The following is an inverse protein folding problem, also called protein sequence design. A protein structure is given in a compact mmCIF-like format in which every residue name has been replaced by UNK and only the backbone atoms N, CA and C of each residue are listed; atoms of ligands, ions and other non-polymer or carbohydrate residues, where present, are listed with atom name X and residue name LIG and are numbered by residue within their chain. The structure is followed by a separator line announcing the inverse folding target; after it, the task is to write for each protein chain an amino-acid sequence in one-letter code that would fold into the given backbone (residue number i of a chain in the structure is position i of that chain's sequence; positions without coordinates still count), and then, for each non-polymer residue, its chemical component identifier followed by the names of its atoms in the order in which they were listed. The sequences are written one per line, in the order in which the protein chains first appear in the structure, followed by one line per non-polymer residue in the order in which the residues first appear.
data_IF_426322288544
#
_entry.id   IF_426322288544
#
_cell.length_a   1.000
_cell.length_b   1.000
_cell.length_c   1.000
_cell.angle_alpha   90.00
_cell.angle_beta   90.00
_cell.angle_gamma   90.00
#
_symmetry.space_group_name_H-M   'P 1'
#
loop_
_entity.id
_entity.type
_entity.pdbx_description
1 polymer ?
#
# COMPACT_ATOMS: atom_id res chain seq x y z
N UNK A 1 58.05 -19.34 -67.64
CA UNK A 1 56.33 -18.79 -67.26
C UNK A 1 55.86 -19.37 -65.85
N UNK A 2 56.08 -18.86 -64.79
CA UNK A 2 56.31 -19.30 -63.51
C UNK A 2 54.91 -18.83 -62.69
N UNK A 3 54.10 -19.78 -62.49
CA UNK A 3 53.04 -19.49 -61.40
C UNK A 3 53.26 -19.01 -60.78
N UNK A 4 53.00 -18.14 -59.64
CA UNK A 4 52.90 -18.07 -58.50
C UNK A 4 51.40 -18.04 -57.39
N UNK A 5 51.50 -19.18 -57.15
CA UNK A 5 50.35 -19.94 -56.09
C UNK A 5 50.14 -18.75 -54.83
N UNK A 6 49.14 -18.22 -54.72
CA UNK A 6 48.68 -16.96 -53.49
C UNK A 6 48.13 -17.62 -52.43
N UNK A 7 48.53 -17.75 -51.17
CA UNK A 7 48.01 -18.75 -50.17
C UNK A 7 47.50 -17.53 -49.69
N UNK A 8 45.74 -17.29 -49.29
CA UNK A 8 45.24 -16.50 -48.30
C UNK A 8 45.29 -17.03 -47.28
N UNK A 9 45.64 -16.68 -46.13
CA UNK A 9 45.78 -17.24 -44.78
C UNK A 9 44.55 -16.88 -43.83
N UNK A 10 43.11 -17.12 -43.91
CA UNK A 10 42.15 -17.21 -43.09
C UNK A 10 42.52 -17.33 -41.44
N UNK A 11 42.71 -15.95 -41.39
CA UNK A 11 42.74 -15.79 -39.34
C UNK A 11 41.58 -16.00 -39.29
N UNK A 12 40.78 -17.01 -38.51
CA UNK A 12 39.67 -17.10 -37.57
C UNK A 12 39.52 -16.55 -36.55
N UNK A 13 39.08 -15.05 -36.13
CA UNK A 13 39.42 -14.39 -34.82
C UNK A 13 38.30 -15.28 -34.00
N UNK A 14 38.57 -16.44 -33.01
CA UNK A 14 37.69 -16.77 -32.12
C UNK A 14 37.66 -16.01 -30.82
N UNK A 15 35.99 -15.03 -30.95
CA UNK A 15 35.79 -14.26 -30.08
C UNK A 15 35.55 -14.76 -29.02
N UNK A 16 36.43 -15.13 -27.66
CA UNK A 16 36.01 -15.85 -26.47
C UNK A 16 34.91 -15.05 -25.96
N UNK A 17 33.87 -15.02 -25.91
CA UNK A 17 32.60 -14.41 -25.01
C UNK A 17 33.21 -14.72 -23.64
N UNK A 18 33.71 -13.83 -23.07
CA UNK A 18 33.72 -14.33 -21.44
C UNK A 18 32.86 -13.46 -20.79
N UNK A 19 31.56 -14.87 -20.58
CA UNK A 19 30.33 -14.29 -19.42
C UNK A 19 31.17 -13.86 -18.57
N UNK A 20 31.27 -12.89 -18.19
CA UNK A 20 31.17 -12.16 -16.65
C UNK A 20 30.11 -12.75 -15.89
N UNK A 21 30.16 -13.79 -15.16
CA UNK A 21 29.34 -13.87 -14.06
C UNK A 21 29.36 -12.39 -13.19
N UNK A 22 28.54 -11.51 -13.28
CA UNK A 22 28.04 -10.45 -12.54
C UNK A 22 28.14 -11.40 -11.20
N UNK A 23 29.24 -11.10 -10.11
CA UNK A 23 29.36 -11.43 -8.98
C UNK A 23 28.20 -10.47 -7.99
N UNK A 24 27.05 -10.42 -8.49
CA UNK A 24 25.67 -9.69 -7.42
C UNK A 24 26.37 -10.49 -5.75
N UNK A 25 27.23 -9.85 -5.08
CA UNK A 25 26.68 -10.46 -3.85
C UNK A 25 25.39 -9.57 -3.32
N UNK A 26 25.09 -11.22 -3.09
CA UNK A 26 23.37 -10.98 -2.04
C UNK A 26 23.55 -9.73 -1.14
N UNK A 27 23.03 -9.03 -0.88
CA UNK A 27 22.82 -7.77 -0.20
C UNK A 27 22.07 -8.72 1.26
N UNK A 28 22.96 -8.17 2.18
CA UNK A 28 22.96 -8.54 3.44
C UNK A 28 22.71 -7.24 4.66
N UNK A 29 21.75 -7.36 5.12
CA UNK A 29 21.43 -6.80 6.25
C UNK A 29 21.61 -7.15 7.71
N UNK A 30 22.29 -6.41 8.24
CA UNK A 30 21.71 -7.21 10.11
C UNK A 30 20.22 -7.11 10.54
N UNK A 31 20.47 -8.21 11.63
CA UNK A 31 19.05 -8.66 11.62
C UNK A 31 19.42 -9.46 12.43
N UNK A 32 17.94 -10.47 13.17
CA UNK A 32 18.08 -11.77 14.15
C UNK A 32 17.41 -12.77 13.37
N UNK A 33 17.75 -13.85 13.69
CA UNK A 33 17.07 -15.37 13.63
C UNK A 33 15.35 -15.34 14.18
N UNK A 34 14.96 -15.53 13.16
CA UNK A 34 13.68 -16.03 13.61
C UNK A 34 12.58 -17.23 12.43
N UNK A 35 11.40 -17.62 13.57
CA UNK A 35 11.00 -18.87 13.04
C UNK A 35 9.68 -18.12 12.42
N UNK A 36 9.45 -18.69 11.25
CA UNK A 36 9.10 -18.34 9.71
C UNK A 36 8.77 -19.41 9.32
N UNK A 37 7.11 -19.80 8.45
CA UNK A 37 6.92 -20.62 8.06
C UNK A 37 7.99 -21.64 6.62
N UNK A 38 7.89 -22.34 6.26
CA UNK A 38 8.81 -22.98 5.00
C UNK A 38 8.54 -22.67 4.02
N UNK A 39 6.99 -22.78 3.57
CA UNK A 39 6.52 -22.46 2.21
C UNK A 39 5.84 -20.91 2.12
N UNK A 40 6.59 -20.18 1.45
CA UNK A 40 5.91 -18.70 1.12
C UNK A 40 6.31 -18.12 -0.50
N UNK A 41 6.02 -19.42 -1.08
CA UNK A 41 5.48 -19.70 -1.93
C UNK A 41 6.87 -18.87 -3.56
N UNK A 42 6.83 -18.29 -4.08
CA UNK A 42 7.83 -17.52 -4.99
C UNK A 42 8.53 -16.46 -4.55
N UNK A 43 8.35 -15.91 -3.41
CA UNK A 43 8.57 -14.34 -2.51
C UNK A 43 9.77 -14.92 -2.13
N UNK A 44 10.36 -14.63 -1.61
CA UNK A 44 11.83 -14.33 -0.53
C UNK A 44 12.08 -13.74 0.32
N UNK A 45 10.94 -12.36 -0.08
CA UNK A 45 11.16 -11.22 0.84
C UNK A 45 9.58 -10.60 1.02
N UNK A 46 9.40 -10.33 2.55
CA UNK A 46 8.36 -9.27 2.97
C UNK A 46 9.04 -7.61 3.54
N UNK A 47 8.50 -6.53 2.76
CA UNK A 47 9.33 -5.58 2.72
C UNK A 47 8.30 -4.83 3.85
N UNK A 48 7.98 -4.29 5.24
CA UNK A 48 7.46 -3.50 6.25
C UNK A 48 7.81 -2.59 6.37
N UNK A 49 6.48 -1.58 6.45
CA UNK A 49 7.07 -0.21 6.77
C UNK A 49 6.05 -0.07 7.35
N UNK A 50 6.46 1.05 8.46
CA UNK A 50 6.44 0.72 9.95
C UNK A 50 5.90 2.92 9.57
N UNK A 51 5.07 3.57 10.00
CA UNK A 51 4.81 4.85 9.62
C UNK A 51 5.28 5.63 10.82
N UNK A 52 5.92 4.86 12.15
CA UNK A 52 6.57 5.85 12.91
C UNK A 52 5.52 5.95 14.44
N UNK A 53 6.15 6.74 15.36
CA UNK A 53 4.95 7.13 15.95
C UNK A 53 5.46 8.50 16.06
N UNK A 54 4.36 9.60 15.83
CA UNK A 54 4.63 11.20 15.26
C UNK A 54 4.85 11.73 16.62
N UNK A 55 6.16 12.60 16.78
CA UNK A 55 6.91 12.74 15.23
C UNK A 55 8.38 11.92 15.43
N UNK A 56 7.92 10.69 15.44
CA UNK A 56 9.14 10.04 15.36
C UNK A 56 9.38 9.35 13.48
N UNK A 57 10.45 8.74 13.52
CA UNK A 57 10.65 8.59 12.23
C UNK A 57 10.29 7.23 11.74
N UNK A 58 10.09 7.20 10.65
CA UNK A 58 9.23 5.46 9.99
C UNK A 58 10.41 5.41 9.83
N UNK A 59 10.23 3.78 9.64
CA UNK A 59 11.28 2.60 9.29
C UNK A 59 11.11 1.68 7.97
N UNK A 60 12.01 1.13 7.54
CA UNK A 60 11.47 -0.34 7.03
C UNK A 60 12.35 -1.16 7.08
N UNK A 61 11.65 -2.17 7.26
CA UNK A 61 12.10 -3.07 8.06
C UNK A 61 12.06 -4.59 6.74
N UNK A 62 12.46 -5.65 6.59
CA UNK A 62 12.66 -6.77 5.74
C UNK A 62 12.87 -8.40 6.81
N UNK A 63 11.91 -8.95 6.33
CA UNK A 63 11.50 -10.46 6.87
C UNK A 63 12.27 -10.75 5.58
N UNK A 64 13.29 -11.72 5.48
CA UNK A 64 13.90 -12.42 4.50
C UNK A 64 13.86 -14.12 4.84
N UNK A 65 12.63 -14.60 4.02
CA UNK A 65 12.41 -15.93 4.26
C UNK A 65 13.18 -16.89 3.93
N UNK A 66 14.27 -16.41 3.13
CA UNK A 66 15.04 -17.86 2.86
C UNK A 66 16.45 -18.10 3.38
N UNK A 67 16.42 -16.59 4.28
CA UNK A 67 17.75 -16.94 5.42
C UNK A 67 16.96 -16.85 6.71
N UNK A 68 15.76 -16.62 6.92
CA UNK A 68 14.97 -17.15 7.90
C UNK A 68 15.37 -15.56 9.46
N UNK A 69 15.41 -14.78 8.61
CA UNK A 69 16.00 -13.40 8.78
C UNK A 69 15.27 -12.18 9.20
N UNK A 70 15.26 -11.76 10.38
CA UNK A 70 14.05 -10.10 10.48
C UNK A 70 15.48 -8.61 10.72
N UNK A 71 15.25 -8.15 9.61
CA UNK A 71 16.30 -6.87 9.39
C UNK A 71 15.20 -5.65 10.07
N UNK A 72 15.45 -5.28 10.73
CA UNK A 72 14.98 -3.83 11.19
C UNK A 72 15.75 -2.52 10.63
N UNK A 73 15.22 -1.84 10.00
CA UNK A 73 15.57 -0.56 9.52
C UNK A 73 16.84 -0.48 8.37
N UNK A 74 16.14 -1.53 7.66
CA UNK A 74 17.23 -1.42 6.50
C UNK A 74 17.71 -0.10 5.18
N UNK A 75 16.78 0.98 5.82
CA UNK A 75 17.15 2.29 5.28
C UNK A 75 17.88 2.73 6.14
N UNK A 76 18.17 2.75 7.08
CA UNK A 76 19.32 3.50 8.04
C UNK A 76 20.82 2.70 8.09
N UNK A 77 20.28 1.17 7.49
CA UNK A 77 21.78 0.52 7.45
C UNK A 77 22.14 0.63 6.28
N UNK A 78 21.34 0.74 5.30
CA UNK A 78 21.82 1.01 3.67
C UNK A 78 22.34 2.36 3.53
N UNK A 79 21.84 3.68 4.25
CA UNK A 79 22.08 5.13 4.11
C UNK A 79 22.32 5.34 5.45
N UNK A 80 23.62 5.09 5.99
CA UNK A 80 23.89 5.62 7.49
C UNK A 80 24.73 7.61 7.04
N UNK A 81 24.67 7.86 5.97
CA UNK A 81 24.86 9.06 5.79
C UNK A 81 23.41 9.97 6.01
N UNK A 82 22.26 9.48 5.84
CA UNK A 82 21.12 9.97 6.30
C UNK A 82 20.12 10.28 7.39
N UNK A 83 21.46 10.97 8.06
CA UNK A 83 21.25 11.27 9.68
C UNK A 83 19.67 11.31 9.81
N UNK A 84 18.66 12.00 9.36
CA UNK A 84 17.13 12.36 9.65
C UNK A 84 16.24 10.78 8.93
N UNK A 85 16.90 10.09 8.88
CA UNK A 85 16.78 8.56 8.52
C UNK A 85 15.49 8.44 6.82
N UNK A 86 14.54 7.58 7.18
CA UNK A 86 13.33 7.55 5.95
C UNK A 86 12.29 8.67 5.83
N UNK A 87 12.00 9.38 7.13
CA UNK A 87 11.15 10.57 7.19
C UNK A 87 10.02 10.03 7.98
N UNK A 88 9.31 11.01 7.89
CA UNK A 88 7.96 10.85 8.87
C UNK A 88 6.83 10.00 8.68
N UNK A 89 6.03 9.87 9.17
CA UNK A 89 4.12 9.14 8.58
C UNK A 89 4.50 8.24 7.28
N UNK A 90 4.78 7.59 7.01
CA UNK A 90 4.90 6.45 6.18
C UNK A 90 3.81 6.03 5.51
N UNK A 91 3.39 6.60 4.68
CA UNK A 91 1.70 6.08 3.96
C UNK A 91 1.37 4.78 3.10
N UNK A 92 2.33 4.66 2.07
CA UNK A 92 2.05 3.78 1.26
C UNK A 92 3.31 3.15 0.88
N UNK A 93 3.37 1.86 -0.20
CA UNK A 93 4.72 1.60 -1.02
C UNK A 93 4.48 1.09 -1.64
N UNK A 94 5.27 1.27 -2.78
CA UNK A 94 5.51 0.35 -4.28
C UNK A 94 6.48 -0.21 -4.81
N UNK A 95 6.57 -1.21 -5.42
CA UNK A 95 7.60 -1.77 -6.81
C UNK A 95 7.49 -1.34 -8.10
N UNK A 96 8.45 -0.47 -8.37
CA UNK A 96 8.44 -0.08 -9.92
C UNK A 96 9.89 -0.07 -10.32
N UNK A 97 10.19 -1.05 -11.89
CA UNK A 97 11.29 -0.40 -12.31
C UNK A 97 12.69 -1.19 -11.56
N UNK A 98 12.41 -1.90 -10.83
CA UNK A 98 13.22 -2.69 -9.56
C UNK A 98 14.02 -1.72 -8.22
N UNK A 99 13.11 -0.62 -7.98
CA UNK A 99 13.14 0.60 -7.15
C UNK A 99 11.77 0.49 -6.36
N UNK A 100 12.06 0.83 -5.15
CA UNK A 100 10.79 1.21 -4.00
C UNK A 100 10.52 2.49 -3.90
N UNK A 101 9.03 2.85 -4.47
CA UNK A 101 8.70 4.18 -3.94
C UNK A 101 8.07 4.06 -2.67
N UNK A 102 8.43 5.01 -1.52
CA UNK A 102 8.36 5.33 -0.35
C UNK A 102 7.48 6.64 0.27
N UNK A 103 6.08 6.65 -0.11
CA UNK A 103 5.19 8.20 0.50
C UNK A 103 5.47 8.10 1.86
N UNK A 104 5.66 10.10 2.00
CA UNK A 104 6.13 9.96 3.44
C UNK A 104 5.20 11.36 4.19
N UNK A 105 4.35 10.44 4.32
CA UNK A 105 3.16 12.11 4.31
C UNK A 105 3.39 13.22 5.16
N UNK A 106 3.95 13.25 6.36
CA UNK A 106 4.61 14.42 7.36
C UNK A 106 5.97 15.04 6.83
N UNK A 107 6.55 14.54 5.92
CA UNK A 107 7.80 14.60 5.35
C UNK A 107 7.31 15.63 4.32
N UNK A 108 6.24 15.75 3.98
CA UNK A 108 5.90 15.95 2.18
C UNK A 108 7.15 15.35 1.24
N UNK A 109 7.50 13.67 0.89
CA UNK A 109 8.11 13.48 0.16
C UNK A 109 7.73 12.40 -0.52
N UNK A 110 8.26 11.96 -1.41
CA UNK A 110 8.34 10.32 -1.64
C UNK A 110 10.01 9.74 -1.63
N UNK A 111 10.46 9.50 -1.30
CA UNK A 111 12.08 8.77 -1.44
C UNK A 111 11.67 7.44 -2.09
N UNK A 112 12.99 7.78 -3.28
CA UNK A 112 12.98 6.16 -3.77
C UNK A 112 14.30 5.34 -3.80
N UNK A 113 13.97 4.26 -3.89
CA UNK A 113 15.16 3.28 -3.14
C UNK A 113 15.24 2.14 -4.17
N UNK A 114 16.49 1.76 -4.38
CA UNK A 114 17.00 1.35 -5.19
C UNK A 114 16.92 -0.40 -4.17
N UNK A 115 16.51 -1.07 -5.13
CA UNK A 115 15.98 -2.60 -4.76
C UNK A 115 17.54 -3.53 -5.19
N UNK A 116 18.05 -4.43 -4.41
CA UNK A 116 17.59 -4.75 -3.11
C UNK A 116 18.49 -4.41 -2.29
N UNK A 117 19.02 -3.50 -2.45
CA UNK A 117 19.92 -2.48 -1.53
C UNK A 117 19.56 -1.98 -0.65
N UNK A 118 18.62 -1.38 -0.85
CA UNK A 118 17.40 -0.25 -0.01
C UNK A 118 18.54 1.30 -0.26
N UNK A 119 19.56 1.39 -0.69
CA UNK A 119 19.98 2.70 -1.41
C UNK A 119 19.06 3.70 -1.58
N UNK A 120 19.24 4.99 -1.36
CA UNK A 120 18.28 5.90 -1.63
C UNK A 120 18.92 6.45 -2.80
N UNK A 121 18.10 6.38 -3.87
CA UNK A 121 18.27 6.97 -5.10
C UNK A 121 17.77 8.42 -5.59
N UNK A 122 16.71 8.94 -4.59
CA UNK A 122 15.80 10.11 -4.99
C UNK A 122 14.81 10.30 -4.00
N UNK A 123 14.51 11.54 -3.69
CA UNK A 123 13.90 12.55 -2.82
C UNK A 123 12.96 13.24 -3.63
N UNK A 124 11.74 13.14 -3.62
CA UNK A 124 10.56 13.99 -4.32
C UNK A 124 10.08 14.87 -3.74
N UNK A 125 9.71 16.32 -3.81
CA UNK A 125 8.63 16.89 -2.84
C UNK A 125 7.64 16.50 -3.69
N UNK A 126 6.54 16.03 -2.89
CA UNK A 126 5.31 15.76 -2.80
C UNK A 126 4.38 15.90 -1.48
N UNK A 127 3.61 17.36 -1.72
CA UNK A 127 2.87 17.33 -0.51
C UNK A 127 1.69 16.69 0.20
N UNK A 128 1.98 16.25 1.01
CA UNK A 128 1.31 14.79 2.09
C UNK A 128 0.55 13.64 1.12
N UNK A 129 1.66 13.41 0.75
CA UNK A 129 1.46 11.99 -0.84
C UNK A 129 0.65 11.05 0.46
N UNK A 130 -0.09 10.39 -0.11
CA UNK A 130 -1.20 9.26 -0.07
C UNK A 130 -0.97 7.92 0.31
N UNK A 131 -1.14 7.45 -1.32
CA UNK A 131 -1.14 6.29 -2.25
C UNK A 131 -0.99 6.93 -3.02
N UNK A 132 -0.24 5.48 -3.42
CA UNK A 132 0.60 5.05 -5.24
C UNK A 132 0.58 4.08 -5.95
N UNK A 133 0.03 4.32 -6.81
CA UNK A 133 -0.10 3.18 -8.53
C UNK A 133 0.40 3.18 -9.55
N UNK A 134 1.33 2.43 -9.86
CA UNK A 134 2.01 2.01 -10.86
C UNK A 134 1.09 2.00 -12.42
N UNK A 135 1.35 2.45 -13.43
CA UNK A 135 0.89 2.22 -14.55
C UNK A 135 2.08 3.04 -16.08
N UNK A 136 1.93 1.95 -16.60
CA UNK A 136 2.91 2.66 -17.79
C UNK A 136 3.99 3.15 -17.21
N UNK A 137 4.55 4.06 -18.00
CA UNK A 137 5.65 4.45 -17.36
C UNK A 137 5.78 5.79 -16.38
N UNK A 138 4.72 5.91 -15.61
CA UNK A 138 4.27 6.78 -14.52
C UNK A 138 3.83 6.01 -13.27
N UNK A 139 4.44 6.71 -12.38
CA UNK A 139 4.19 6.69 -10.96
C UNK A 139 2.90 7.71 -10.58
N UNK A 140 1.42 7.27 -9.81
CA UNK A 140 0.15 8.16 -9.67
C UNK A 140 0.47 8.57 -8.42
N UNK A 141 -0.15 9.43 -7.35
CA UNK A 141 0.09 9.75 -6.33
C UNK A 141 -0.63 10.66 -5.84
N UNK A 142 -1.59 9.76 -4.89
CA UNK A 142 -2.61 10.96 -4.34
C UNK A 142 -2.03 11.80 -3.15
N UNK A 143 -2.37 13.05 -2.85
CA UNK A 143 -1.84 14.17 -2.04
C UNK A 143 -2.70 14.62 -1.69
N UNK A 144 -2.83 15.11 -0.55
CA UNK A 144 -4.10 15.98 0.38
C UNK A 144 -3.92 17.73 -0.37
N UNK A 145 -2.50 17.97 -0.86
CA UNK A 145 -2.09 19.54 -0.96
C UNK A 145 -2.36 20.63 -0.43
N UNK A 146 -2.50 19.95 0.85
CA UNK A 146 -2.68 21.38 1.87
C UNK A 146 -2.70 20.12 3.44
N UNK A 147 -3.11 20.83 4.69
CA UNK A 147 -2.92 20.96 5.87
C UNK A 147 -3.90 19.18 6.05
N UNK A 148 -3.32 18.44 6.96
CA UNK A 148 -3.87 17.22 7.15
C UNK A 148 -5.34 17.61 8.02
N UNK A 149 -5.03 18.46 8.99
CA UNK A 149 -6.31 18.37 9.92
C UNK A 149 -6.94 20.01 10.08
N UNK A 150 -7.86 19.77 10.22
CA UNK A 150 -8.82 21.30 10.43
C UNK A 150 -8.26 22.04 10.21
N UNK A 151 -8.46 22.63 8.68
CA UNK A 151 -8.70 24.33 8.02
C UNK A 151 -10.08 24.04 7.63
N UNK A 152 -10.02 25.69 8.25
CA UNK A 152 -11.48 26.12 7.96
C UNK A 152 -11.48 26.56 6.27
N UNK A 153 -10.43 26.60 5.69
CA UNK A 153 -10.23 26.34 4.24
C UNK A 153 -9.55 25.09 3.66
N UNK A 154 -10.78 24.26 3.45
CA UNK A 154 -10.42 23.59 2.32
C UNK A 154 -10.03 23.32 1.00
N UNK A 155 -8.54 22.86 1.39
CA UNK A 155 -8.22 22.90 -0.18
C UNK A 155 -8.45 21.57 -1.36
N UNK A 156 -8.73 21.48 -2.46
CA UNK A 156 -8.84 20.45 -2.98
C UNK A 156 -7.33 19.96 -2.93
N UNK A 157 -7.22 18.43 -3.26
CA UNK A 157 -6.37 17.64 -3.33
C UNK A 157 -5.91 17.59 -4.64
N UNK A 158 -4.67 16.82 -5.04
CA UNK A 158 -4.22 16.65 -5.98
C UNK A 158 -3.45 15.17 -6.78
N UNK A 159 -3.51 14.96 -7.84
CA UNK A 159 -2.96 13.75 -7.93
C UNK A 159 -1.47 13.75 -8.51
N UNK A 160 -0.59 13.95 -8.53
CA UNK A 160 1.11 13.98 -9.00
C UNK A 160 0.98 12.33 -9.69
N UNK A 161 1.45 12.91 -11.55
CA UNK A 161 1.81 12.00 -12.54
C UNK A 161 3.46 12.38 -12.07
N UNK A 162 4.33 11.71 -11.74
CA UNK A 162 6.04 10.89 -11.78
C UNK A 162 5.97 9.75 -13.02
N UNK A 163 7.08 10.57 -14.41
CA UNK A 163 7.65 9.78 -14.70
C UNK A 163 8.74 9.21 -13.99
N UNK A 164 8.72 8.05 -14.10
CA UNK A 164 9.51 6.94 -13.10
C UNK A 164 11.34 7.19 -13.45
N UNK A 165 11.44 7.42 -15.07
CA UNK A 165 12.46 7.31 -15.54
C UNK A 165 13.41 9.10 -15.49
N UNK A 166 12.67 9.70 -15.63
CA UNK A 166 13.07 11.48 -15.84
C UNK A 166 12.79 12.33 -14.20
N UNK A 167 12.00 11.73 -13.39
CA UNK A 167 11.36 12.31 -12.26
C UNK A 167 10.55 13.50 -12.80
N UNK A 168 10.19 13.71 -13.97
CA UNK A 168 9.61 14.51 -14.48
C UNK A 168 7.71 15.01 -13.64
N UNK A 169 6.98 16.04 -13.19
CA UNK A 169 6.20 16.36 -12.42
C UNK A 169 5.08 17.06 -13.17
N UNK A 170 3.72 15.77 -12.99
CA UNK A 170 2.62 16.73 -13.06
C UNK A 170 1.50 16.58 -12.57
N UNK A 171 0.70 17.76 -12.59
CA UNK A 171 -0.79 17.41 -10.94
C UNK A 171 -1.87 17.75 -11.90
N UNK A 172 -3.17 16.99 -11.46
CA UNK A 172 -4.08 17.17 -11.61
C UNK A 172 -4.83 17.37 -10.76
N UNK A 173 -5.83 18.69 -10.29
CA UNK A 173 -6.74 18.75 -9.10
C UNK A 173 -7.76 18.17 -8.63
N UNK A 174 -8.01 17.71 -8.05
CA UNK A 174 -9.27 16.65 -7.63
C UNK A 174 -10.05 16.74 -6.74
N UNK A 175 -11.27 15.55 -5.85
CA UNK A 175 -11.82 16.06 -4.40
C UNK A 175 -11.00 16.51 -2.93
N UNK A 176 -11.65 16.73 -2.48
CA UNK A 176 -11.21 16.76 -0.98
C UNK A 176 -10.43 15.31 -0.42
N UNK A 177 -9.27 15.54 0.69
CA UNK A 177 -7.87 14.42 0.81
C UNK A 177 -8.07 13.13 0.48
N UNK A 178 -7.71 13.01 -1.52
CA UNK A 178 -7.86 12.23 -1.93
C UNK A 178 -7.01 11.08 -1.19
N UNK A 179 -7.79 9.60 -1.26
CA UNK A 179 -6.93 8.49 -0.83
C UNK A 179 -6.26 7.47 -1.74
N UNK A 180 -6.74 6.20 -1.64
CA UNK A 180 -6.48 5.29 -2.37
C UNK A 180 -7.11 6.01 -3.98
N UNK A 181 -6.58 5.08 -5.12
CA UNK A 181 -6.75 5.37 -6.45
C UNK A 181 -6.58 4.01 -6.94
N UNK A 182 -6.89 3.59 -8.27
CA UNK A 182 -7.05 2.70 -9.02
C UNK A 182 -7.24 3.00 -10.80
N UNK A 183 -6.11 2.39 -11.33
CA UNK A 183 -6.31 2.24 -12.73
C UNK A 183 -7.76 0.94 -13.45
N UNK A 184 -8.09 1.58 -14.33
CA UNK A 184 -9.06 0.66 -15.35
C UNK A 184 -9.10 1.54 -16.40
N UNK A 185 -9.28 0.49 -17.11
CA UNK A 185 -9.37 0.65 -18.69
C UNK A 185 -8.76 2.38 -18.75
N UNK A 186 -7.50 2.62 -18.87
CA UNK A 186 -6.54 3.23 -19.49
C UNK A 186 -7.30 5.11 -18.44
N UNK A 187 -8.18 4.77 -17.24
CA UNK A 187 -8.77 5.44 -16.40
C UNK A 187 -8.19 5.45 -15.48
N UNK A 188 -8.26 6.53 -13.97
CA UNK A 188 -7.39 6.53 -13.04
C UNK A 188 -8.66 7.09 -12.02
N UNK A 189 -9.05 6.29 -11.18
CA UNK A 189 -9.89 6.30 -10.31
C UNK A 189 -9.42 6.79 -8.84
N UNK A 190 -9.78 7.93 -8.64
CA UNK A 190 -9.53 8.66 -6.98
C UNK A 190 -10.22 8.53 -5.88
N UNK A 191 -10.20 7.76 -4.76
CA UNK A 191 -11.21 8.36 -3.92
C UNK A 191 -11.12 9.58 -3.02
N UNK A 192 -11.87 10.13 -3.13
CA UNK A 192 -11.57 11.66 -2.58
C UNK A 192 -12.72 11.17 -0.94
N UNK A 193 -11.88 11.28 0.68
CA UNK A 193 -12.57 11.13 1.06
C UNK A 193 -13.42 12.32 1.99
N UNK A 194 -12.05 13.53 2.25
CA UNK A 194 -12.50 14.55 2.78
C UNK A 194 -12.17 14.42 4.46
N UNK A 195 -11.36 12.89 4.55
CA UNK A 195 -11.49 12.32 6.12
C UNK A 195 -10.95 13.00 7.74
N UNK A 196 -10.36 13.90 7.13
CA UNK A 196 -9.66 14.69 8.67
C UNK A 196 -10.66 15.94 7.82
N UNK A 197 -11.36 16.07 7.41
CA UNK A 197 -12.16 17.63 7.72
C UNK A 197 -13.33 17.32 8.04
N UNK A 198 -14.08 18.40 8.61
CA UNK A 198 -15.34 18.61 9.24
C UNK A 198 -17.06 17.79 8.22
N UNK A 199 -16.31 18.01 6.69
CA UNK A 199 -17.54 17.40 6.12
C UNK A 199 -16.87 16.65 4.76
N UNK A 200 -17.19 15.23 4.96
CA UNK A 200 -16.45 13.65 4.50
C UNK A 200 -16.58 14.60 2.83
N UNK A 201 -16.05 14.01 2.34
CA UNK A 201 -16.17 13.77 0.51
C UNK A 201 -16.80 12.29 0.16
N UNK A 202 -17.46 12.28 -0.87
CA UNK A 202 -18.47 10.46 -1.57
C UNK A 202 -18.20 10.77 -3.20
N UNK A 203 -17.22 11.72 -3.31
CA UNK A 203 -16.98 11.95 -4.90
C UNK A 203 -15.47 10.89 -5.60
N UNK A 204 -16.05 10.60 -6.23
CA UNK A 204 -14.65 9.67 -7.23
C UNK A 204 -14.09 10.22 -8.28
N UNK A 205 -13.14 10.87 -7.94
CA UNK A 205 -12.38 11.56 -9.67
C UNK A 205 -12.12 10.60 -10.76
N UNK A 206 -12.09 10.56 -11.53
CA UNK A 206 -12.32 9.84 -13.02
C UNK A 206 -11.61 10.65 -14.05
N UNK A 207 -10.05 10.20 -14.12
CA UNK A 207 -8.94 10.52 -14.66
C UNK A 207 -8.62 10.23 -16.39
N UNK A 208 -8.55 10.96 -16.93
CA UNK A 208 -8.27 9.77 -18.74
C UNK A 208 -6.77 10.23 -18.61
N UNK A 209 -5.90 8.89 -18.69
CA UNK A 209 -4.52 8.90 -18.29
C UNK A 209 -3.59 9.31 -19.37
N UNK A 210 -4.55 9.25 -20.99
CA UNK A 210 -3.67 10.16 -21.80
C UNK A 210 -3.80 11.63 -22.02
N UNK A 211 -4.60 12.11 -21.70
CA UNK A 211 -4.54 13.72 -21.63
C UNK A 211 -4.11 14.08 -19.88
N UNK A 212 -4.07 13.24 -18.96
CA UNK A 212 -3.99 13.71 -17.63
C UNK A 212 -4.64 14.76 -17.06
N UNK A 213 -5.93 14.34 -17.54
CA UNK A 213 -7.09 15.68 -16.81
C UNK A 213 -8.56 14.94 -16.43
N UNK A 214 -9.07 15.56 -15.33
CA UNK A 214 -10.59 15.01 -14.74
C UNK A 214 -11.61 14.89 -16.09
N UNK A 215 -12.13 14.14 -16.25
CA UNK A 215 -13.24 13.54 -17.53
C UNK A 215 -14.43 13.82 -16.39
N UNK A 216 -14.53 13.76 -15.43
CA UNK A 216 -15.97 13.05 -14.76
C UNK A 216 -15.68 12.64 -13.43
N UNK A 217 -16.13 13.71 -12.43
CA UNK A 217 -16.95 12.55 -11.01
C UNK A 217 -18.29 11.92 -11.18
N UNK A 218 -18.03 10.91 -9.99
CA UNK A 218 -18.80 9.51 -9.60
C UNK A 218 -18.68 10.24 -8.41
N UNK A 219 -20.49 10.43 -7.80
CA UNK A 219 -20.58 10.23 -6.57
C UNK A 219 -21.13 9.05 -5.99
N UNK A 220 -20.46 8.58 -4.94
CA UNK A 220 -20.61 7.68 -4.71
C UNK A 220 -21.74 7.44 -3.33
N UNK A 221 -22.65 6.52 -3.37
CA UNK A 221 -23.80 6.70 -2.43
C UNK A 221 -22.98 6.48 -0.34
N UNK A 222 -22.06 6.15 -0.59
CA UNK A 222 -21.06 6.56 0.42
C UNK A 222 -20.01 7.30 0.80
N UNK A 223 -19.69 8.27 2.32
CA UNK A 223 -18.85 9.15 2.33
C UNK A 223 -17.26 8.57 2.97
N UNK A 224 -16.44 9.30 2.67
CA UNK A 224 -15.02 9.10 3.38
C UNK A 224 -14.62 8.22 2.79
N UNK A 225 -14.39 7.74 1.86
CA UNK A 225 -13.97 6.84 0.80
C UNK A 225 -12.55 6.69 0.98
N UNK A 226 -11.50 5.50 1.00
CA UNK A 226 -10.59 4.98 1.29
C UNK A 226 -9.62 4.16 0.31
N UNK A 227 -9.66 2.96 0.93
CA UNK A 227 -8.96 1.92 -0.47
C UNK A 227 -9.45 1.69 -1.61
N UNK A 228 -8.33 1.88 -2.76
CA UNK A 228 -9.07 1.13 -4.00
C UNK A 228 -8.33 0.26 -4.32
N UNK A 229 -9.38 -0.76 -5.30
CA UNK A 229 -8.65 -1.63 -6.02
C UNK A 229 -9.63 -2.37 -7.16
N UNK A 230 -9.04 -2.98 -8.42
CA UNK A 230 -9.73 -3.19 -9.23
C UNK A 230 -10.00 -4.98 -9.66
N UNK A 231 -11.23 -5.15 -9.24
CA UNK A 231 -11.11 -6.87 -10.06
C UNK A 231 -12.83 -6.91 -10.81
N UNK A 232 -12.32 -7.63 -11.60
CA UNK A 232 -13.63 -8.61 -12.04
C UNK A 232 -14.12 -7.10 -13.17
N UNK A 233 -13.32 -6.12 -13.76
CA UNK A 233 -14.23 -5.37 -14.38
C UNK A 233 -14.30 -3.96 -13.93
N UNK A 234 -14.72 -3.80 -12.87
CA UNK A 234 -15.09 -3.08 -11.48
C UNK A 234 -13.45 -2.24 -10.78
N UNK A 235 -14.35 -1.13 -10.04
CA UNK A 235 -13.34 -0.42 -9.03
C UNK A 235 -14.28 -0.94 -7.29
N UNK A 236 -13.34 -1.47 -7.17
CA UNK A 236 -13.49 -1.28 -5.51
C UNK A 236 -13.35 -0.64 -4.33
N UNK A 237 -13.97 0.11 -3.67
CA UNK A 237 -13.62 1.17 -3.00
C UNK A 237 -14.32 0.66 -1.39
N UNK A 238 -13.41 0.68 -0.73
CA UNK A 238 -13.97 0.90 0.79
C UNK A 238 -14.17 2.20 1.51
N UNK A 239 -14.79 1.83 2.75
CA UNK A 239 -15.21 3.59 3.58
C UNK A 239 -15.26 3.35 4.78
N UNK A 240 -14.70 4.35 5.95
CA UNK A 240 -15.05 4.26 7.13
C UNK A 240 -16.07 4.68 7.69
N UNK A 241 -17.27 4.56 6.16
CA UNK A 241 -18.47 5.44 7.13
C UNK A 241 -18.16 6.95 7.73
N UNK A 242 -19.32 7.14 8.30
CA UNK A 242 -19.37 8.69 8.72
C UNK A 242 -19.85 8.38 10.50
N UNK A 243 -18.91 9.15 11.02
CA UNK A 243 -19.30 9.44 12.17
C UNK A 243 -18.72 10.89 12.84
N UNK A 244 -19.60 11.18 14.32
CA UNK A 244 -19.04 12.84 14.78
C UNK A 244 -18.68 12.21 15.98
N UNK A 245 -17.71 13.21 16.60
CA UNK A 245 -17.19 12.91 17.63
C UNK A 245 -17.80 14.82 18.68
N UNK A 246 -18.13 14.05 20.07
CA UNK A 246 -18.92 15.41 21.16
C UNK A 246 -17.99 14.77 22.40
N UNK A 247 -18.37 15.88 23.11
CA UNK A 247 -17.74 15.58 24.21
C UNK A 247 -18.75 16.08 24.98
N UNK A 248 -19.02 14.62 25.86
CA UNK A 248 -20.04 14.61 27.09
C UNK A 248 -20.06 15.68 28.12
N UNK A 249 -21.11 16.07 29.17
CA UNK A 249 -20.61 16.31 30.25
C UNK A 249 -19.48 16.67 31.52
N UNK A 250 -18.85 15.50 31.20
CA UNK A 250 -17.80 15.04 31.92
C UNK A 250 -15.97 15.46 30.97
N UNK A 251 -16.38 15.76 29.70
CA UNK A 251 -15.12 16.36 28.25
C UNK A 251 -14.85 14.27 27.68
N UNK A 252 -15.60 13.59 28.61
CA UNK A 252 -14.90 12.42 27.92
C UNK A 252 -15.41 12.28 25.75
N UNK A 253 -14.88 12.41 25.06
CA UNK A 253 -15.26 12.08 23.75
C UNK A 253 -15.92 10.80 23.61
N UNK A 254 -17.33 11.31 23.29
CA UNK A 254 -18.16 10.05 22.77
C UNK A 254 -18.28 10.06 20.82
N UNK A 255 -18.31 9.11 20.61
CA UNK A 255 -17.97 8.85 19.06
C UNK A 255 -19.91 8.19 18.49
N UNK A 256 -20.23 8.74 17.88
CA UNK A 256 -21.78 8.75 16.84
C UNK A 256 -21.75 7.65 15.86
N UNK A 257 -21.45 7.07 15.11
CA UNK A 257 -21.83 6.58 13.91
C UNK A 257 -23.30 6.48 13.22
N UNK A 258 -23.18 7.64 11.74
CA UNK A 258 -24.39 7.57 11.29
C UNK A 258 -24.57 6.75 9.97
N UNK A 259 -23.40 5.99 9.67
CA UNK A 259 -22.99 5.12 8.52
C UNK A 259 -22.02 4.15 9.23
N UNK A 260 -22.30 3.04 8.47
CA UNK A 260 -20.96 2.32 9.14
C UNK A 260 -19.96 2.51 7.65
N UNK A 261 -18.83 1.33 8.53
CA UNK A 261 -17.98 1.18 7.37
C UNK A 261 -18.45 0.17 6.06
N UNK A 262 -17.53 0.09 4.66
CA UNK A 262 -18.42 -0.88 3.67
C UNK A 262 -17.80 -0.91 2.31
N UNK A 263 -18.24 -1.54 2.02
CA UNK A 263 -17.26 -1.53 0.99
C UNK A 263 -18.59 -1.60 -0.82
N UNK A 264 -17.65 -0.64 -1.70
CA UNK A 264 -18.94 -0.52 -2.56
C UNK A 264 -18.03 -0.82 -4.50
N UNK A 265 -18.67 -1.88 -5.02
CA UNK A 265 -18.43 -1.53 -6.26
C UNK A 265 -18.90 -0.27 -7.65
N UNK A 266 -17.90 -0.16 -8.16
CA UNK A 266 -18.11 0.91 -9.17
C UNK A 266 -17.95 0.41 -10.75
N UNK A 267 -19.03 0.73 -11.04
CA UNK A 267 -18.92 0.17 -12.56
C UNK A 267 -18.40 1.17 -13.45
N UNK A 268 -17.49 0.90 -14.94
CA UNK A 268 -16.92 1.74 -15.76
C UNK A 268 -17.97 2.78 -16.10
N UNK A 269 -19.45 2.71 -16.21
CA UNK A 269 -20.51 3.74 -16.56
C UNK A 269 -20.88 4.58 -15.89
N UNK A 270 -20.45 4.44 -14.27
CA UNK A 270 -20.09 5.09 -12.90
C UNK A 270 -21.66 4.64 -11.92
N UNK A 271 -22.32 3.77 -12.28
CA UNK A 271 -22.94 2.89 -11.20
C UNK A 271 -22.44 2.39 -10.07
N UNK A 272 -23.03 2.39 -8.68
CA UNK A 272 -22.42 2.38 -7.59
C UNK A 272 -23.66 1.43 -7.05
N UNK A 273 -22.69 0.37 -6.32
CA UNK A 273 -23.46 -0.87 -5.52
C UNK A 273 -22.76 -1.29 -4.29
N UNK A 274 -23.46 -0.86 -2.82
CA UNK A 274 -22.46 -0.79 -1.70
C UNK A 274 -23.29 -2.59 -1.59
N UNK A 275 -22.25 -3.31 -1.16
CA UNK A 275 -22.10 -4.76 -0.61
C UNK A 275 -22.62 -5.18 0.87
N UNK A 276 -23.76 -4.85 0.70
CA UNK A 276 -24.87 -5.28 1.89
C UNK A 276 -23.76 -5.97 3.03
N UNK A 277 -23.19 -6.03 4.25
CA UNK A 277 -23.51 -6.67 5.09
C UNK A 277 -21.93 -6.84 5.07
N UNK A 278 -21.41 -6.52 4.19
CA UNK A 278 -19.70 -6.27 4.37
C UNK A 278 -19.59 -4.93 4.81
N UNK A 279 -18.09 -4.76 5.97
CA UNK A 279 -17.64 -3.77 6.72
C UNK A 279 -16.06 -3.66 6.30
N UNK A 280 -16.15 -2.78 5.58
CA UNK A 280 -14.53 -2.53 5.37
C UNK A 280 -13.90 -1.04 5.38
N UNK A 281 -12.75 -1.23 6.15
CA UNK A 281 -11.62 -0.32 7.08
C UNK A 281 -10.85 -0.56 5.61
N UNK A 282 -9.83 -1.41 6.23
CA UNK A 282 -8.48 -1.69 5.20
C UNK A 282 -9.24 -2.93 4.58
N UNK A 283 -7.85 -3.20 2.72
CA UNK A 283 -8.58 -4.21 2.22
C UNK A 283 -6.71 -4.41 1.76
N UNK A 284 -7.03 -5.72 0.75
CA UNK A 284 -6.05 -5.99 -0.36
C UNK A 284 -6.71 -6.88 -1.15
N UNK A 285 -6.46 -6.68 -2.52
CA UNK A 285 -6.78 -7.87 -3.61
C UNK A 285 -6.24 -9.02 -3.93
N UNK A 286 -6.19 -10.39 -3.81
CA UNK A 286 -5.57 -11.53 -4.34
C UNK A 286 -6.39 -12.09 -5.15
N UNK A 287 -5.94 -12.67 -6.71
CA UNK A 287 -6.99 -13.07 -7.62
C UNK A 287 -8.31 -11.59 -7.63
N UNK A 288 -9.40 -12.90 -7.49
CA UNK A 288 -10.81 -11.87 -7.61
C UNK A 288 -11.15 -11.97 -6.61
N UNK A 289 -10.81 -12.17 -5.07
CA UNK A 289 -10.89 -12.36 -4.09
C UNK A 289 -10.63 -10.72 -3.26
N UNK A 290 -11.17 -10.24 -2.71
CA UNK A 290 -11.09 -8.91 -1.55
C UNK A 290 -10.77 -9.35 -0.43
N UNK A 291 -9.93 -9.36 0.29
CA UNK A 291 -9.49 -9.37 2.04
C UNK A 291 -9.97 -8.26 2.46
N UNK A 292 -10.83 -7.64 3.26
CA UNK A 292 -11.13 -7.13 4.45
C UNK A 292 -11.37 -7.12 5.60
N UNK A 293 -11.38 -6.28 6.27
CA UNK A 293 -11.55 -6.37 7.86
C UNK A 293 -12.49 -5.14 8.27
N UNK A 294 -13.26 -4.94 9.07
CA UNK A 294 -13.98 -3.97 9.71
C UNK A 294 -14.75 -4.63 11.13
N UNK A 295 -15.82 -3.42 11.20
CA UNK A 295 -16.02 -3.60 12.64
C UNK A 295 -17.73 -3.89 12.38
N UNK A 296 -18.15 -5.02 12.39
CA UNK A 296 -19.50 -5.12 12.43
C UNK A 296 -20.90 -4.44 13.15
N UNK A 297 -20.47 -4.27 14.56
CA UNK A 297 -21.33 -3.42 15.38
C UNK A 297 -20.99 -1.84 16.08
N UNK A 298 -20.34 -1.16 14.63
CA UNK A 298 -19.71 0.19 14.88
C UNK A 298 -20.70 0.85 15.16
N UNK A 299 -22.38 0.62 14.68
CA UNK A 299 -23.75 1.44 14.31
C UNK A 299 -24.45 1.12 15.96
N UNK A 300 -23.96 0.06 16.52
CA UNK A 300 -24.83 -0.03 18.13
C UNK A 300 -23.53 0.80 18.95
N UNK A 301 -22.45 1.41 18.84
CA UNK A 301 -21.07 1.64 19.64
C UNK A 301 -20.45 0.02 20.29
N UNK A 302 -20.49 -0.80 19.46
CA UNK A 302 -20.09 -1.90 19.97
C UNK A 302 -18.55 -2.58 18.90
N UNK A 303 -17.91 -3.39 19.28
CA UNK A 303 -16.19 -3.79 18.79
C UNK A 303 -16.57 -5.10 18.59
N UNK A 304 -16.87 -5.54 17.30
CA UNK A 304 -16.71 -6.81 16.83
C UNK A 304 -16.31 -6.63 15.21
N UNK A 305 -14.46 -6.96 15.38
CA UNK A 305 -14.05 -7.06 14.23
C UNK A 305 -14.08 -8.19 13.30
N UNK A 306 -14.42 -8.58 12.35
CA UNK A 306 -14.35 -9.69 11.57
C UNK A 306 -13.71 -9.21 10.04
N UNK A 307 -13.14 -10.10 9.96
CA UNK A 307 -12.89 -10.60 8.33
C UNK A 307 -13.42 -11.10 7.28
N UNK A 308 -13.01 -10.29 6.21
CA UNK A 308 -13.97 -10.22 4.98
C UNK A 308 -13.23 -11.22 3.62
N UNK A 309 -13.98 -12.06 3.53
CA UNK A 309 -13.02 -12.94 2.21
C UNK A 309 -14.44 -12.62 1.13
N UNK A 310 -14.37 -11.87 0.11
CA UNK A 310 -15.44 -11.30 -0.90
C UNK A 310 -14.77 -11.93 -2.63
N UNK A 311 -15.72 -12.52 -3.05
CA UNK A 311 -15.65 -13.00 -4.66
C UNK A 311 -16.16 -11.63 -5.43
N UNK A 312 -15.26 -10.86 -5.87
CA UNK A 312 -15.32 -9.65 -6.90
C UNK A 312 -15.74 -10.11 -8.09
N UNK A 313 -16.21 -11.50 -8.47
CA UNK A 313 -17.42 -12.39 -9.93
C UNK A 313 -18.51 -12.27 -9.21
N UNK A 314 -19.10 -12.67 -8.36
CA UNK A 314 -20.56 -12.54 -7.95
C UNK A 314 -20.62 -12.02 -6.56
N UNK A 315 -19.90 -11.13 -6.10
CA UNK A 315 -20.10 -10.84 -4.26
C UNK A 315 -20.64 -11.56 -3.34
N UNK A 316 -20.49 -12.57 -3.80
CA UNK A 316 -20.66 -13.24 -2.53
C UNK A 316 -19.25 -13.29 -1.69
N UNK A 317 -19.69 -13.33 -0.33
CA UNK A 317 -18.36 -13.78 0.67
C UNK A 317 -18.50 -14.68 1.81
N UNK A 318 -17.51 -14.31 2.35
CA UNK A 318 -17.67 -15.68 3.98
C UNK A 318 -16.88 -14.42 5.10
N UNK A 319 -17.23 -14.35 5.83
CA UNK A 319 -17.24 -14.21 7.40
C UNK A 319 -16.59 -14.28 8.25
N UNK A 320 -15.61 -14.02 9.19
CA UNK A 320 -14.81 -14.55 10.11
C UNK A 320 -15.06 -14.03 11.74
N UNK A 321 -15.31 -13.91 12.43
CA UNK A 321 -15.17 -12.93 13.55
C UNK A 321 -13.77 -13.14 14.16
N UNK A 322 -13.08 -12.25 15.16
CA UNK A 322 -12.03 -11.86 15.28
C UNK A 322 -11.89 -13.05 16.55
N UNK A 323 -13.08 -12.57 17.48
CA UNK A 323 -13.39 -13.03 18.66
C UNK A 323 -13.16 -14.52 18.89
N UNK A 324 -12.91 -15.53 19.43
CA UNK A 324 -13.11 -16.83 19.02
C UNK A 324 -12.30 -18.06 18.65
N UNK A 325 -11.09 -16.58 17.62
CA UNK A 325 -10.44 -17.81 16.56
C UNK A 325 -9.27 -17.52 16.34
N UNK A 326 -8.29 -17.71 15.78
CA UNK A 326 -6.67 -17.49 15.72
C UNK A 326 -6.97 -15.35 15.69
N UNK A 327 -7.66 -15.30 14.64
CA UNK A 327 -7.75 -13.67 14.93
C UNK A 327 -7.43 -13.24 15.83
N UNK A 328 -8.09 -13.60 16.81
CA UNK A 328 -8.21 -13.00 18.74
C UNK A 328 -6.75 -12.48 18.91
N UNK A 329 -5.98 -12.98 18.23
CA UNK A 329 -4.24 -12.35 18.77
C UNK A 329 -3.89 -11.15 18.12
N UNK A 330 -4.55 -10.54 16.81
CA UNK A 330 -4.72 -9.02 16.41
C UNK A 330 -5.55 -8.78 17.08
N UNK A 331 -4.90 -7.56 17.97
CA UNK A 331 -5.82 -6.37 19.00
C UNK A 331 -5.85 -5.20 17.86
N UNK A 332 -5.15 -4.72 17.15
CA UNK A 332 -5.35 -3.74 16.21
C UNK A 332 -5.15 -3.65 14.48
N UNK A 333 -5.79 -4.47 14.10
CA UNK A 333 -5.58 -4.77 12.65
C UNK A 333 -5.65 -3.47 11.74
N UNK A 334 -4.36 -3.08 11.41
CA UNK A 334 -3.89 -1.53 10.54
C UNK A 334 -3.81 -1.60 9.32
N UNK A 335 -3.07 -3.62 8.66
CA UNK A 335 -3.04 -3.38 7.18
C UNK A 335 -3.04 -4.98 6.95
N UNK A 336 -3.11 -5.10 5.80
CA UNK A 336 -3.35 -7.05 5.41
C UNK A 336 -3.12 -6.75 3.82
N UNK A 337 -2.10 -8.18 3.58
CA UNK A 337 -1.20 -8.77 3.01
C UNK A 337 -1.61 -9.96 2.52
N UNK A 338 -2.12 -10.27 1.00
CA UNK A 338 -2.17 -12.18 1.30
C UNK A 338 -1.45 -12.09 0.02
N UNK A 339 -0.47 -13.52 0.23
CA UNK A 339 0.56 -14.11 -0.62
C UNK A 339 -0.51 -15.17 -1.87
N UNK A 340 -0.40 -14.51 -3.22
CA UNK A 340 -0.89 -14.80 -4.33
C UNK A 340 -0.47 -16.60 -4.45
N UNK A 341 0.15 -17.09 -3.59
CA UNK A 341 1.14 -18.69 -4.31
C UNK A 341 0.45 -19.48 -3.40
N UNK A 342 0.07 -19.13 -2.01
CA UNK A 342 -0.10 -20.14 -1.08
C UNK A 342 -1.25 -19.46 -0.07
N UNK A 343 -1.91 -18.51 -0.21
CA UNK A 343 -2.74 -18.12 0.47
C UNK A 343 -2.55 -17.41 2.11
N UNK A 344 -1.25 -17.48 2.03
CA UNK A 344 -1.32 -17.20 3.29
C UNK A 344 -1.32 -15.47 3.83
N UNK A 345 -2.07 -15.17 5.08
CA UNK A 345 -2.11 -13.92 4.85
C UNK A 345 -1.79 -13.38 6.00
N UNK A 346 -1.11 -12.20 6.05
CA UNK A 346 -0.52 -11.49 6.62
C UNK A 346 -1.04 -9.98 7.48
N UNK A 347 -1.70 -10.09 8.45
CA UNK A 347 -2.19 -9.08 9.25
C UNK A 347 -1.37 -8.29 10.09
N UNK A 348 -0.76 -6.70 9.90
CA UNK A 348 -0.47 -5.57 10.39
C UNK A 348 -0.98 -5.59 11.99
N UNK A 349 -0.61 -5.79 12.96
CA UNK A 349 -1.42 -5.47 14.73
C UNK A 349 -0.54 -4.32 15.13
N UNK A 350 -1.15 -2.95 14.68
CA UNK A 350 -0.55 -1.81 15.17
C UNK A 350 -0.36 -1.26 16.56
N UNK A 351 0.64 -0.83 16.90
CA UNK A 351 0.91 0.15 18.13
C UNK A 351 1.91 1.42 17.79
N UNK A 352 1.11 2.54 17.83
CA UNK A 352 1.61 4.15 17.82
C UNK A 352 2.40 4.17 19.18
N UNK A 353 2.42 3.61 20.22
CA UNK A 353 3.05 3.66 21.66
C UNK A 353 4.25 3.09 22.03
N UNK A 354 4.45 1.90 21.04
CA UNK A 354 5.26 0.62 20.77
C UNK A 354 5.23 -0.19 19.87
N UNK A 355 6.31 -0.95 19.84
CA UNK A 355 6.67 -2.01 18.55
C UNK A 355 5.08 -2.61 17.81
N UNK A 356 5.25 -2.99 16.67
CA UNK A 356 3.75 -3.57 16.53
C UNK A 356 4.03 -4.91 16.37
N UNK A 357 3.37 -5.87 15.78
CA UNK A 357 3.53 -7.35 15.19
C UNK A 357 2.65 -7.36 13.80
N UNK A 358 3.45 -8.35 13.03
CA UNK A 358 2.68 -8.50 11.86
C UNK A 358 2.33 -10.57 12.54
N UNK A 359 1.51 -10.58 11.87
CA UNK A 359 1.03 -12.12 11.71
C UNK A 359 0.58 -12.63 10.73
N UNK A 360 1.14 -13.64 10.85
CA UNK A 360 0.70 -14.67 9.86
C UNK A 360 -0.32 -15.93 10.02
N UNK A 361 -1.63 -15.92 8.53
CA UNK A 361 -2.64 -16.66 9.00
C UNK A 361 -2.00 -17.49 7.77
N UNK A 362 -2.53 -19.26 7.73
CA UNK A 362 -2.87 -19.67 6.48
C UNK A 362 -4.22 -19.13 5.80
N UNK A 363 -4.35 -19.79 4.38
CA UNK A 363 -5.66 -19.82 3.93
C UNK A 363 -7.19 -20.09 4.61
N UNK A 364 -6.69 -20.97 5.33
CA UNK A 364 -8.15 -21.56 6.03
C UNK A 364 -8.26 -20.65 7.94
N UNK A 365 -7.25 -19.43 8.16
CA UNK A 365 -7.34 -18.60 9.41
C UNK A 365 -6.59 -18.91 10.23
N UNK A 366 -5.86 -20.05 10.29
CA UNK A 366 -4.62 -20.70 11.31
C UNK A 366 -3.56 -19.86 11.57
N UNK A 367 -3.11 -19.60 12.85
CA UNK A 367 -2.31 -18.96 12.89
C UNK A 367 -0.97 -19.94 12.70
N UNK A 368 0.18 -18.84 11.80
CA UNK A 368 1.58 -19.48 11.34
C UNK A 368 2.88 -19.46 12.59
N UNK A 369 2.80 -17.50 12.42
CA UNK A 369 3.91 -17.25 13.05
C UNK A 369 3.79 -15.51 13.64
N UNK A 370 4.59 -15.41 13.94
CA UNK A 370 4.64 -13.74 14.46
C UNK A 370 5.68 -13.36 14.52
N UNK A 371 5.65 -12.13 13.99
CA UNK A 371 7.52 -11.23 14.05
C UNK A 371 7.04 -10.12 14.63
N UNK A 372 8.04 -9.44 15.75
CA UNK A 372 7.91 -8.38 16.01
C UNK A 372 8.18 -6.80 15.25
N UNK A 373 7.70 -6.02 15.27
CA UNK A 373 7.87 -5.12 14.01
C UNK A 373 7.99 -3.62 14.77
N UNK A 374 8.74 -2.63 14.06
CA UNK A 374 8.64 -1.07 14.15
C UNK A 374 7.14 -0.43 15.20
N UNK A 375 7.11 0.54 14.75
CA UNK A 375 6.36 1.42 15.54
C UNK A 375 5.52 1.71 14.50
N UNK A 376 3.86 1.54 14.53
CA UNK A 376 2.67 1.72 13.17
C UNK A 376 3.04 1.09 12.09
N UNK A 377 3.10 -0.11 12.44
CA UNK A 377 3.31 -0.97 11.51
C UNK A 377 1.77 -1.11 10.47
N UNK A 378 2.29 -0.44 9.13
CA UNK A 378 0.60 -0.51 8.25
C UNK A 378 1.02 -1.18 6.94
N UNK A 379 2.24 -1.14 6.67
CA UNK A 379 2.12 -1.53 4.48
C UNK A 379 3.22 -2.42 4.65
N UNK A 380 3.08 -3.35 4.04
CA UNK A 380 3.73 -4.74 3.38
C UNK A 380 3.76 -4.54 2.17
N UNK A 381 4.84 -5.44 1.35
CA UNK A 381 4.70 -5.98 0.10
C UNK A 381 5.88 -7.00 -0.01
N UNK A 382 5.50 -8.01 -0.82
CA UNK A 382 6.00 -9.38 -1.13
C UNK A 382 7.29 -8.97 -2.53
N UNK A 383 8.27 -9.56 -2.67
CA UNK A 383 9.09 -9.77 -3.48
C UNK A 383 9.78 -10.89 -3.83
#
# INVERSE_FOLDING_TARGET
MKKIALLVFSAVLVAIAACTKENTSEVTFAGIEVEVGENNGNFSKLYILNEGAYPGASTLDLLDFKNKKYCTDIFAQANPEVVQGLGNTANDMAVADGKLWVLLNASNQVAVLHLPDAKLEKVLEVDSPRFIVNEGKYAYITSYAGAVYGSEDMVPGKVYRIDRTSYAVSTVEVGYQPEGLAVLNGKLYVANSGGYNWVHDNRISVIDLSTFTVERTIEAPVTNLFQMCVASGKVWVSSYGESTWTQDSQGDWIQSVSAPQSLTSVNPDGTCQILDGVHADKMTLCGKTIYCFGNDDEMTGGYNLCLYKVDTENSNFQKTGFAGSDLSRVAYPYGILVNPDNGDIYICDASFTAGSKVHCFNASLKHKWTVDTGVGTGHLLLQ
#
